data_IF_283384354553
#
_entry.id   IF_283384354553
#
_cell.length_a   1.000
_cell.length_b   1.000
_cell.length_c   1.000
_cell.angle_alpha   90.00
_cell.angle_beta   90.00
_cell.angle_gamma   90.00
#
_symmetry.space_group_name_H-M   'P 1'
#
loop_
_entity.id
_entity.type
_entity.pdbx_description
1 polymer ?
#
# COMPACT_ATOMS: atom_id res chain seq x y z
N UNK A 1 -18.92 -12.47 -47.66
CA UNK A 1 -18.96 -11.86 -46.50
C UNK A 1 -17.65 -12.09 -45.64
N UNK A 2 -17.04 -11.09 -45.53
CA UNK A 2 -15.50 -11.90 -44.61
C UNK A 2 -15.72 -11.00 -43.05
N UNK A 3 -16.21 -12.63 -42.13
CA UNK A 3 -15.95 -12.35 -40.57
C UNK A 3 -15.04 -11.75 -40.21
N UNK A 4 -14.98 -10.96 -40.32
CA UNK A 4 -13.69 -10.06 -38.92
C UNK A 4 -14.34 -11.15 -37.96
N UNK A 5 -13.12 -12.04 -37.45
CA UNK A 5 -12.46 -12.11 -36.40
C UNK A 5 -12.55 -11.35 -35.64
N UNK A 6 -12.58 -10.77 -34.12
CA UNK A 6 -12.31 -9.87 -32.89
C UNK A 6 -10.89 -9.99 -33.14
N UNK A 7 -9.88 -9.31 -33.26
CA UNK A 7 -8.61 -9.20 -32.97
C UNK A 7 -8.71 -9.22 -31.35
N UNK A 8 -8.26 -10.65 -31.00
CA UNK A 8 -7.87 -10.47 -29.45
C UNK A 8 -6.89 -9.92 -29.40
N UNK A 9 -6.73 -8.89 -28.37
CA UNK A 9 -5.51 -8.63 -28.24
C UNK A 9 -4.69 -9.21 -27.11
N UNK A 10 -3.49 -9.55 -27.38
CA UNK A 10 -2.74 -10.19 -26.95
C UNK A 10 -2.55 -9.86 -25.49
N UNK A 11 -2.39 -10.64 -24.47
CA UNK A 11 -1.64 -10.05 -22.96
C UNK A 11 -0.67 -9.06 -22.77
N UNK A 12 -0.17 -8.51 -22.42
CA UNK A 12 0.94 -7.60 -22.21
C UNK A 12 2.01 -8.66 -21.38
N UNK A 13 3.08 -8.62 -21.59
CA UNK A 13 4.17 -9.71 -20.76
C UNK A 13 4.45 -8.36 -19.86
N UNK A 14 3.73 -8.91 -18.51
CA UNK A 14 4.31 -8.02 -17.18
C UNK A 14 5.10 -8.65 -16.50
N UNK A 15 6.68 -7.63 -15.99
CA UNK A 15 7.46 -8.35 -14.52
C UNK A 15 7.59 -7.15 -13.88
N UNK A 16 7.23 -7.53 -12.64
CA UNK A 16 7.30 -6.31 -11.35
C UNK A 16 8.77 -6.99 -10.28
N UNK A 17 9.30 -6.13 -10.31
CA UNK A 17 10.68 -6.41 -9.98
C UNK A 17 10.39 -5.36 -8.50
N UNK A 18 10.62 -6.51 -7.32
CA UNK A 18 10.93 -5.78 -6.35
C UNK A 18 11.64 -6.22 -5.05
N UNK A 19 12.17 -5.19 -3.89
CA UNK A 19 12.66 -5.54 -3.26
C UNK A 19 12.88 -6.90 -2.28
N UNK A 20 14.22 -7.79 -2.61
CA UNK A 20 14.25 -8.90 -1.93
C UNK A 20 14.40 -8.29 -0.48
N UNK A 21 14.55 -9.21 0.59
CA UNK A 21 14.27 -9.43 2.03
C UNK A 21 15.78 -9.92 2.60
N UNK A 22 16.50 -9.86 3.17
CA UNK A 22 17.68 -10.30 4.07
C UNK A 22 18.16 -11.34 3.61
N UNK A 23 17.18 -12.40 3.24
CA UNK A 23 17.86 -13.81 2.59
C UNK A 23 17.98 -13.80 1.24
N UNK A 24 18.07 -12.39 0.68
CA UNK A 24 17.58 -12.49 -0.96
C UNK A 24 17.03 -12.81 -1.68
N UNK A 25 15.57 -13.48 -1.57
CA UNK A 25 14.86 -14.30 -1.88
C UNK A 25 13.35 -13.94 -1.87
N UNK A 26 13.25 -13.71 -0.13
CA UNK A 26 11.69 -13.24 0.11
C UNK A 26 11.49 -11.95 -0.46
N UNK A 27 9.94 -11.83 -0.32
CA UNK A 27 9.99 -10.01 -0.33
C UNK A 27 10.51 -9.47 0.75
N UNK A 28 10.92 -8.12 0.49
CA UNK A 28 11.20 -7.59 1.57
C UNK A 28 10.57 -6.12 1.74
N UNK A 29 10.80 -5.76 2.80
CA UNK A 29 10.30 -4.20 3.45
C UNK A 29 10.08 -2.91 2.44
N UNK A 30 9.38 -2.91 1.51
CA UNK A 30 9.28 -1.62 0.95
C UNK A 30 7.53 -1.64 0.73
N UNK A 31 6.75 -0.49 1.19
CA UNK A 31 5.72 0.12 0.98
C UNK A 31 5.38 0.25 -0.80
N UNK A 32 6.27 0.91 -1.15
CA UNK A 32 6.19 1.64 -2.96
C UNK A 32 6.02 0.10 -4.17
N UNK A 33 6.82 -1.14 -3.21
CA UNK A 33 6.94 -2.39 -3.78
C UNK A 33 5.65 -2.79 -4.18
N UNK A 34 5.26 -2.78 -2.40
CA UNK A 34 3.82 -3.71 -2.23
C UNK A 34 2.44 -3.15 -2.96
N UNK A 35 2.83 -1.71 -2.58
CA UNK A 35 1.49 -0.96 -3.71
C UNK A 35 1.49 -1.65 -5.13
N UNK A 36 2.92 -1.14 -5.57
CA UNK A 36 2.58 -1.70 -6.75
C UNK A 36 2.06 -3.17 -7.68
N UNK A 37 2.52 -3.99 -6.57
CA UNK A 37 2.46 -5.38 -6.73
C UNK A 37 0.84 -5.52 -6.51
N UNK A 38 0.14 -4.85 -5.01
CA UNK A 38 -1.46 -4.91 -5.20
C UNK A 38 -1.99 -4.22 -6.20
N UNK A 39 -1.89 -3.11 -6.80
CA UNK A 39 -2.43 -2.73 -8.15
C UNK A 39 -2.29 -3.73 -8.98
N UNK A 40 -1.52 -4.17 -9.44
CA UNK A 40 -1.35 -5.55 -10.49
C UNK A 40 -2.26 -6.44 -9.97
N UNK A 41 -2.35 -7.12 -9.30
CA UNK A 41 -2.99 -7.95 -8.72
C UNK A 41 -4.45 -7.75 -8.59
N UNK A 42 -4.89 -5.93 -8.33
CA UNK A 42 -6.28 -5.81 -8.28
C UNK A 42 -6.30 -5.84 -9.56
N UNK A 43 -5.86 -5.11 -10.36
CA UNK A 43 -6.07 -5.10 -12.40
C UNK A 43 -6.59 -6.71 -12.79
N UNK A 44 -6.21 -7.90 -11.76
CA UNK A 44 -6.32 -9.02 -12.98
C UNK A 44 -5.67 -8.96 -13.84
N UNK A 45 -4.88 -9.02 -14.31
CA UNK A 45 -3.57 -9.10 -15.46
C UNK A 45 -2.96 -9.92 -14.77
N UNK A 46 -2.47 -10.61 -16.11
CA UNK A 46 -1.05 -11.69 -15.78
C UNK A 46 0.01 -11.24 -15.84
N UNK A 47 0.67 -11.65 -14.58
CA UNK A 47 2.50 -10.69 -14.34
C UNK A 47 2.70 -11.75 -13.61
N UNK A 48 4.59 -11.36 -13.55
CA UNK A 48 5.56 -12.23 -12.69
C UNK A 48 5.98 -11.25 -11.76
N UNK A 49 6.51 -11.64 -10.66
CA UNK A 49 6.93 -10.64 -9.62
C UNK A 49 8.61 -11.49 -9.40
N UNK A 50 9.41 -10.68 -9.04
CA UNK A 50 10.61 -11.01 -9.04
C UNK A 50 11.19 -10.11 -7.95
N UNK A 51 12.04 -10.73 -7.44
CA UNK A 51 12.84 -10.25 -6.00
C UNK A 51 13.97 -10.12 -6.28
N UNK A 52 14.87 -8.71 -6.33
CA UNK A 52 16.05 -8.13 -6.09
C UNK A 52 16.99 -7.82 -5.13
N UNK A 53 17.56 -7.84 -5.18
CA UNK A 53 19.01 -7.37 -4.07
C UNK A 53 19.73 -6.57 -5.27
N UNK A 54 19.80 -5.49 -4.75
CA UNK A 54 20.47 -4.42 -5.48
C UNK A 54 21.82 -4.24 -5.81
N UNK A 55 22.67 -5.17 -4.87
CA UNK A 55 23.92 -5.80 -4.38
C UNK A 55 24.27 -7.10 -5.50
N UNK A 56 23.59 -7.54 -6.44
CA UNK A 56 23.84 -8.48 -7.33
C UNK A 56 22.21 -8.26 -8.07
N UNK A 57 22.99 -7.28 -9.01
CA UNK A 57 21.65 -7.13 -9.96
C UNK A 57 21.73 -8.09 -11.14
N UNK A 58 20.30 -8.35 -11.29
CA UNK A 58 20.09 -9.38 -12.57
C UNK A 58 19.97 -8.69 -14.33
N UNK A 59 20.98 -9.20 -15.26
CA UNK A 59 20.85 -8.58 -16.27
C UNK A 59 19.75 -7.64 -16.86
N UNK A 60 18.64 -7.56 -16.32
CA UNK A 60 17.92 -6.73 -17.06
C UNK A 60 17.71 -5.23 -16.45
N UNK A 61 18.59 -5.57 -15.06
CA UNK A 61 18.94 -4.29 -14.25
C UNK A 61 19.88 -3.51 -14.21
N UNK A 62 21.32 -4.50 -14.98
CA UNK A 62 22.83 -3.84 -14.96
C UNK A 62 23.06 -3.00 -15.14
N UNK A 63 22.67 -1.98 -16.28
CA UNK A 63 22.35 -0.61 -16.39
C UNK A 63 22.09 0.18 -15.88
N UNK A 64 21.03 0.05 -14.56
CA UNK A 64 20.66 0.97 -13.78
C UNK A 64 21.55 2.04 -12.95
N UNK A 65 21.66 3.31 -12.88
CA UNK A 65 22.53 3.63 -11.68
C UNK A 65 22.63 3.85 -10.73
N UNK A 66 23.49 3.85 -10.24
CA UNK A 66 23.66 3.51 -8.61
C UNK A 66 22.76 4.15 -7.48
N UNK A 67 22.20 3.92 -7.01
CA UNK A 67 21.48 4.17 -5.56
C UNK A 67 19.51 4.25 -6.61
N UNK A 68 19.95 3.98 -7.83
CA UNK A 68 18.62 3.82 -7.97
C UNK A 68 17.66 2.16 -7.08
N UNK A 69 16.72 2.05 -6.39
CA UNK A 69 16.04 1.53 -6.16
C UNK A 69 14.46 1.03 -6.72
N UNK A 70 14.20 -0.50 -6.45
CA UNK A 70 12.31 -0.77 -6.58
C UNK A 70 11.84 -0.57 -6.36
N UNK A 71 10.75 0.16 -6.22
CA UNK A 71 9.78 -1.45 -7.61
C UNK A 71 10.25 -0.79 -8.95
N UNK A 72 10.64 -1.49 -10.34
CA UNK A 72 10.93 -1.81 -11.23
C UNK A 72 9.82 -2.43 -12.19
N UNK A 73 9.17 -1.57 -13.29
CA UNK A 73 8.05 -2.04 -14.00
C UNK A 73 8.74 -2.69 -15.33
N UNK A 74 8.86 -4.09 -15.78
CA UNK A 74 9.01 -4.62 -17.51
C UNK A 74 7.26 -5.04 -17.99
N UNK A 75 7.31 -3.87 -19.39
CA UNK A 75 6.27 -4.27 -19.61
C UNK A 75 6.24 -4.33 -21.25
N UNK A 76 6.29 -5.26 -21.85
CA UNK A 76 6.37 -5.65 -22.99
C UNK A 76 7.59 -5.31 -23.09
N UNK A 77 8.47 -6.13 -22.45
CA UNK A 77 10.55 -5.36 -22.98
C UNK A 77 10.60 -4.04 -22.39
N UNK A 78 9.95 -3.09 -21.93
CA UNK A 78 10.18 -1.53 -21.80
C UNK A 78 10.32 -1.39 -20.53
N UNK A 79 11.68 -0.88 -19.98
CA UNK A 79 11.93 -1.04 -18.48
C UNK A 79 11.53 0.26 -17.72
N UNK A 80 10.24 0.39 -17.08
CA UNK A 80 9.87 1.76 -16.31
C UNK A 80 10.58 1.97 -15.12
N UNK A 81 11.22 3.16 -14.63
CA UNK A 81 11.40 3.16 -12.82
C UNK A 81 11.30 4.10 -12.22
N UNK A 82 10.46 4.83 -12.89
CA UNK A 82 9.69 5.93 -11.91
C UNK A 82 8.67 5.11 -11.55
N UNK A 83 8.48 5.30 -10.33
CA UNK A 83 7.29 4.50 -9.35
C UNK A 83 5.60 5.38 -9.51
N UNK A 84 5.97 7.03 -9.54
CA UNK A 84 4.87 7.49 -9.84
C UNK A 84 4.39 7.36 -11.17
N UNK A 85 5.14 7.63 -12.36
CA UNK A 85 4.70 7.50 -13.77
C UNK A 85 4.57 5.90 -13.82
N UNK A 86 5.32 4.56 -13.17
CA UNK A 86 4.58 3.51 -13.35
C UNK A 86 2.66 3.56 -12.63
N UNK A 87 3.05 3.79 -11.83
CA UNK A 87 1.50 3.88 -11.21
C UNK A 87 0.29 4.72 -12.04
N UNK A 88 0.31 5.73 -12.66
CA UNK A 88 -0.21 6.37 -13.77
C UNK A 88 -0.50 5.18 -15.03
N UNK A 89 0.79 5.02 -15.62
CA UNK A 89 0.97 4.18 -16.59
C UNK A 89 0.10 3.05 -16.57
N UNK A 90 -0.08 2.10 -15.54
CA UNK A 90 -0.93 0.94 -15.37
C UNK A 90 -1.77 1.49 -14.95
N UNK A 91 -2.79 2.26 -14.90
CA UNK A 91 -4.09 3.16 -14.33
C UNK A 91 -4.52 3.81 -16.05
N UNK A 92 -3.57 4.17 -16.30
CA UNK A 92 -4.27 4.38 -17.92
C UNK A 92 -4.15 3.31 -18.82
N UNK A 93 -3.15 2.31 -18.86
CA UNK A 93 -3.21 1.49 -19.75
C UNK A 93 -4.00 0.24 -19.79
N UNK A 94 -4.22 -0.06 -18.28
CA UNK A 94 -4.92 -1.40 -17.75
C UNK A 94 -6.28 -0.21 -17.52
N UNK A 95 -7.17 -0.19 -18.13
CA UNK A 95 -8.19 0.54 -18.41
C UNK A 95 -9.99 -0.10 -18.56
N UNK A 96 -10.92 0.33 -18.09
CA UNK A 96 -11.95 -0.77 -18.96
C UNK A 96 -12.10 -0.51 -20.10
N UNK A 97 -13.31 -1.32 -20.62
CA UNK A 97 -13.67 -2.32 -20.02
C UNK A 97 -12.69 -3.52 -19.82
N UNK A 98 -11.78 -3.85 -20.37
CA UNK A 98 -10.65 -4.87 -19.76
C UNK A 98 -10.65 -4.79 -18.30
N UNK A 99 -10.06 -3.93 -17.76
CA UNK A 99 -9.71 -4.21 -16.21
C UNK A 99 -10.37 -2.82 -15.63
N UNK A 100 -10.17 -3.52 -14.33
CA UNK A 100 -11.05 -2.16 -13.31
C UNK A 100 -10.32 -0.96 -12.74
N UNK A 101 -11.14 0.32 -12.87
CA UNK A 101 -10.74 1.65 -12.70
C UNK A 101 -10.24 1.60 -10.95
N UNK A 102 -8.92 1.76 -10.85
CA UNK A 102 -8.96 1.97 -9.29
C UNK A 102 -8.62 3.29 -8.72
N UNK A 103 -8.93 4.29 -9.39
CA UNK A 103 -8.60 5.43 -9.07
C UNK A 103 -10.17 5.62 -7.94
N UNK A 104 -9.45 6.34 -7.07
CA UNK A 104 -10.82 6.75 -6.13
C UNK A 104 -11.79 7.69 -6.14
N UNK A 105 -13.25 7.75 -6.22
CA UNK A 105 -13.63 8.51 -6.52
C UNK A 105 -14.08 9.97 -5.51
N UNK A 106 -13.31 9.71 -4.45
CA UNK A 106 -13.62 11.06 -2.84
C UNK A 106 -11.56 11.23 -3.45
N UNK A 107 -11.25 12.27 -3.17
CA UNK A 107 -9.92 12.65 -3.36
C UNK A 107 -9.77 12.98 -1.94
N UNK A 108 -10.49 13.08 -1.02
CA UNK A 108 -10.15 12.76 0.48
C UNK A 108 -9.39 11.23 0.68
N UNK A 109 -9.92 10.51 0.30
CA UNK A 109 -9.43 8.97 0.39
C UNK A 109 -8.27 9.38 0.45
N UNK A 110 -7.71 10.15 -0.82
CA UNK A 110 -5.99 9.73 -0.89
C UNK A 110 -5.22 10.51 0.22
N UNK A 111 -6.14 11.66 0.67
CA UNK A 111 -5.48 12.24 1.40
C UNK A 111 -5.68 11.93 2.86
N UNK A 112 -6.32 10.44 3.05
CA UNK A 112 -6.81 9.93 4.92
C UNK A 112 -5.49 9.09 5.17
N UNK A 113 -4.88 9.69 6.16
CA UNK A 113 -3.90 8.89 6.84
C UNK A 113 -2.45 9.01 6.20
N UNK A 114 -2.26 10.59 5.37
CA UNK A 114 -1.24 10.73 4.45
C UNK A 114 -0.08 11.08 5.26
N UNK A 115 -0.39 12.13 6.48
CA UNK A 115 0.44 11.97 7.69
C UNK A 115 1.07 11.00 8.74
N UNK A 116 0.69 10.16 8.70
CA UNK A 116 0.96 8.45 9.81
C UNK A 116 2.35 7.80 9.41
N UNK A 117 2.73 7.82 8.22
CA UNK A 117 3.94 7.58 8.13
C UNK A 117 4.98 7.93 8.58
N UNK A 118 4.98 9.50 8.31
CA UNK A 118 6.11 10.69 8.95
C UNK A 118 6.14 10.57 10.47
N UNK A 119 4.45 10.54 11.10
CA UNK A 119 5.06 10.00 12.46
C UNK A 119 5.54 9.39 13.12
N UNK A 120 5.27 8.45 12.49
CA UNK A 120 5.57 7.06 12.44
C UNK A 120 7.13 7.19 12.65
N UNK A 121 7.62 7.62 11.05
CA UNK A 121 9.04 7.79 11.19
C UNK A 121 9.97 8.37 12.37
N UNK A 122 9.61 9.65 12.76
CA UNK A 122 10.15 10.68 13.25
C UNK A 122 9.96 10.15 14.94
N UNK A 123 9.07 8.80 15.17
CA UNK A 123 8.77 8.24 16.82
C UNK A 123 9.62 6.69 16.60
N UNK A 124 9.88 6.23 15.73
CA UNK A 124 10.58 4.86 15.51
C UNK A 124 12.32 5.47 15.67
N UNK A 125 12.49 6.66 15.00
CA UNK A 125 13.79 7.50 14.81
C UNK A 125 14.34 8.31 16.13
N UNK A 126 13.30 8.63 17.24
CA UNK A 126 13.66 9.18 18.77
C UNK A 126 14.77 8.75 19.09
N UNK A 127 15.44 9.19 19.76
CA UNK A 127 16.53 8.60 20.92
C UNK A 127 16.39 9.54 21.99
N UNK A 128 15.54 10.00 22.17
CA UNK A 128 15.52 11.01 23.56
C UNK A 128 14.47 10.26 23.93
N UNK A 129 14.37 9.80 24.82
CA UNK A 129 13.34 9.04 26.04
C UNK A 129 12.54 9.46 26.39
N UNK A 130 12.81 11.08 26.47
CA UNK A 130 11.78 12.07 27.80
C UNK A 130 10.60 12.42 26.28
N UNK A 131 11.13 12.40 25.08
CA UNK A 131 10.52 12.89 23.76
C UNK A 131 9.60 11.84 23.06
N UNK A 132 9.77 10.64 23.89
CA UNK A 132 9.03 9.30 23.13
C UNK A 132 7.39 9.46 23.33
N UNK A 133 7.11 10.43 24.61
CA UNK A 133 5.24 10.49 24.57
C UNK A 133 4.67 11.45 23.82
N UNK A 134 5.54 12.61 23.40
CA UNK A 134 5.31 13.56 22.70
C UNK A 134 4.73 12.95 21.17
N UNK A 135 6.03 12.23 20.45
CA UNK A 135 5.83 11.11 19.30
C UNK A 135 4.75 10.50 19.34
N UNK A 136 4.54 10.07 20.25
CA UNK A 136 3.32 8.56 20.61
C UNK A 136 2.12 9.58 20.28
N UNK A 137 1.96 10.26 21.05
CA UNK A 137 0.95 11.24 21.18
C UNK A 137 0.67 11.78 19.51
N UNK A 138 1.32 12.46 18.96
CA UNK A 138 1.62 12.97 17.36
C UNK A 138 0.96 11.91 16.63
N UNK A 139 1.24 10.57 16.98
CA UNK A 139 1.05 9.07 16.13
C UNK A 139 -0.55 8.65 16.22
N UNK A 140 -0.60 8.70 17.56
CA UNK A 140 -2.28 8.71 18.10
C UNK A 140 -3.21 10.07 17.45
N UNK A 141 -2.67 10.88 17.14
CA UNK A 141 -3.35 12.18 16.44
C UNK A 141 -3.57 11.80 14.96
N UNK A 142 -3.23 11.28 14.00
CA UNK A 142 -3.19 11.00 13.14
C UNK A 142 -4.02 9.86 12.61
N UNK A 143 -3.63 8.95 13.85
CA UNK A 143 -4.17 7.79 13.67
C UNK A 143 -5.75 7.62 14.14
N UNK A 144 -6.53 8.78 14.80
CA UNK A 144 -7.57 9.62 15.37
C UNK A 144 -8.22 10.35 14.02
N UNK A 145 -7.41 10.85 13.18
CA UNK A 145 -7.84 11.68 12.09
C UNK A 145 -8.04 10.85 11.02
N UNK A 146 -7.38 9.83 10.53
CA UNK A 146 -8.11 8.59 10.15
C UNK A 146 -8.86 7.47 10.82
N UNK A 147 -9.46 7.40 11.55
CA UNK A 147 -10.37 6.48 12.16
C UNK A 147 -11.54 7.31 12.14
N UNK A 148 -11.55 9.07 12.19
CA UNK A 148 -12.81 9.83 12.03
C UNK A 148 -13.41 9.75 10.82
N UNK A 149 -11.85 9.84 10.08
CA UNK A 149 -12.75 9.67 8.36
C UNK A 149 -13.14 7.95 7.89
N UNK A 150 -12.84 7.38 8.51
CA UNK A 150 -13.55 5.58 7.91
C UNK A 150 -14.34 5.82 8.85
N UNK A 151 -14.75 6.42 9.84
CA UNK A 151 -16.22 6.16 10.54
C UNK A 151 -17.12 7.53 10.17
N UNK A 152 -16.57 7.81 9.41
CA UNK A 152 -17.87 9.16 8.69
C UNK A 152 -18.10 8.84 7.36
N UNK A 153 -19.85 8.40 7.43
CA UNK A 153 -20.14 7.95 6.20
C UNK A 153 -19.99 9.01 4.88
N UNK A 154 -19.33 8.56 3.61
CA UNK A 154 -19.54 9.05 2.18
C UNK A 154 -20.80 9.82 1.32
N UNK A 155 -20.59 10.16 0.87
CA UNK A 155 -21.89 11.04 0.41
C UNK A 155 -22.91 9.65 0.01
N UNK A 156 -22.52 8.65 -0.82
CA UNK A 156 -22.84 7.76 -1.62
C UNK A 156 -23.46 6.96 -0.73
N UNK A 157 -23.13 6.61 0.89
CA UNK A 157 -23.51 5.76 1.61
C UNK A 157 -25.22 6.30 2.14
N UNK A 158 -25.15 7.62 2.22
CA UNK A 158 -26.34 8.59 3.17
C UNK A 158 -27.27 8.06 1.51
N UNK A 159 -28.73 7.68 2.23
CA UNK A 159 -29.83 7.44 1.14
C UNK A 159 -30.71 9.04 1.86
N UNK A 160 -30.92 9.60 0.91
CA UNK A 160 -31.78 10.50 1.29
C UNK A 160 -33.36 10.29 1.61
N UNK A 161 -33.98 8.91 1.09
CA UNK A 161 -34.96 8.59 0.94
C UNK A 161 -35.27 7.70 1.97
N UNK A 162 -34.14 7.44 3.28
CA UNK A 162 -34.28 6.37 4.45
C UNK A 162 -34.45 7.41 5.78
N UNK A 163 -35.36 6.66 5.99
CA UNK A 163 -36.23 6.88 7.68
C UNK A 163 -35.09 6.74 9.09
N UNK A 164 -33.83 5.70 8.46
CA UNK A 164 -32.53 5.62 9.17
C UNK A 164 -32.01 6.49 9.42
N UNK A 165 -31.18 7.08 9.67
CA UNK A 165 -29.62 8.10 9.98
C UNK A 165 -28.43 7.12 10.05
N UNK A 166 -27.89 7.14 9.47
CA UNK A 166 -26.63 6.63 8.70
C UNK A 166 -25.43 7.68 9.85
N UNK A 167 -25.31 7.21 10.95
CA UNK A 167 -24.48 8.12 12.12
C UNK A 167 -22.72 7.24 11.84
N UNK A 168 -22.36 6.26 11.44
CA UNK A 168 -21.26 5.40 11.43
C UNK A 168 -21.17 5.17 10.05
N UNK A 169 -20.02 4.99 9.30
CA UNK A 169 -19.95 4.27 7.86
C UNK A 169 -19.48 2.69 8.35
N UNK A 170 -19.98 2.08 7.90
CA UNK A 170 -20.06 0.20 7.29
C UNK A 170 -18.80 0.00 5.80
N UNK A 171 -18.32 1.53 5.55
CA UNK A 171 -17.98 1.12 4.20
C UNK A 171 -16.22 0.04 4.99
N UNK A 172 -16.05 -0.76 3.59
CA UNK A 172 -14.85 -1.45 4.02
C UNK A 172 -13.44 -0.88 3.75
N UNK A 173 -13.38 -0.27 2.87
CA UNK A 173 -11.73 0.32 2.88
C UNK A 173 -12.31 1.99 2.65
N UNK A 174 -11.24 2.54 2.34
CA UNK A 174 -11.28 4.11 2.34
C UNK A 174 -12.28 4.67 1.40
N UNK A 175 -12.36 4.02 0.36
CA UNK A 175 -13.16 4.85 -0.62
C UNK A 175 -14.85 4.06 -1.38
N UNK A 176 -15.03 3.08 -0.49
CA UNK A 176 -16.04 1.98 -0.48
C UNK A 176 -15.70 1.16 -0.24
N UNK A 177 -16.67 -0.04 -0.40
CA UNK A 177 -16.42 -1.13 -0.48
C UNK A 177 -15.38 -1.89 -1.46
N UNK A 178 -15.45 -0.91 -2.62
CA UNK A 178 -13.75 -1.91 -3.05
C UNK A 178 -12.45 -1.33 -2.82
N UNK A 179 -10.97 -1.72 -2.37
CA UNK A 179 -10.17 -1.55 -2.53
C UNK A 179 -9.60 -0.88 -3.83
N UNK A 180 -8.81 0.67 -3.49
CA UNK A 180 -8.63 1.49 -4.62
C UNK A 180 -7.15 2.15 -4.49
N UNK A 181 -6.49 2.82 -5.72
CA UNK A 181 -4.95 3.39 -5.69
C UNK A 181 -4.70 3.81 -3.59
N UNK A 182 -5.79 4.72 -3.43
CA UNK A 182 -5.90 5.07 -1.97
C UNK A 182 -5.30 3.71 -0.76
N UNK A 183 -6.24 3.04 -0.95
CA UNK A 183 -5.86 1.47 0.03
C UNK A 183 -4.59 0.87 -0.02
N UNK A 184 -3.71 0.73 -1.81
CA UNK A 184 -2.32 0.45 -1.97
C UNK A 184 -1.51 0.65 -1.83
N UNK A 185 -1.87 2.92 -1.25
CA UNK A 185 -1.00 3.57 -1.10
C UNK A 185 -0.84 3.45 0.81
N UNK A 186 -1.85 3.37 1.45
CA UNK A 186 -2.00 3.77 2.79
C UNK A 186 -1.57 2.07 3.44
N UNK A 187 -2.41 0.92 3.07
CA UNK A 187 -2.28 -0.44 3.91
C UNK A 187 -0.88 -0.76 3.86
N UNK A 188 0.17 -0.87 3.21
CA UNK A 188 1.62 -0.81 2.89
C UNK A 188 2.15 -0.06 4.29
N UNK A 189 1.75 0.77 4.70
CA UNK A 189 2.24 1.55 5.54
C UNK A 189 1.64 1.69 7.16
N UNK A 190 0.34 1.35 6.94
CA UNK A 190 -0.68 0.81 8.15
C UNK A 190 0.47 -0.45 8.94
N UNK A 191 0.93 -1.24 8.02
CA UNK A 191 1.38 -2.67 7.85
C UNK A 191 2.39 -2.59 8.86
N UNK A 192 3.35 -1.69 8.08
CA UNK A 192 4.56 -1.72 8.80
C UNK A 192 4.30 -1.10 10.32
N UNK A 193 3.67 -0.20 10.20
CA UNK A 193 3.77 0.83 11.65
C UNK A 193 3.42 0.33 12.41
N UNK A 194 2.50 -1.07 12.42
CA UNK A 194 1.11 -2.00 13.17
C UNK A 194 2.56 -2.84 13.39
N UNK A 195 3.51 -3.73 12.80
CA UNK A 195 4.54 -4.26 13.09
C UNK A 195 6.05 -3.79 13.63
N UNK A 196 6.47 -2.53 13.55
CA UNK A 196 7.87 -1.80 13.66
C UNK A 196 7.60 -1.28 14.77
N UNK A 197 5.96 -0.32 15.10
CA UNK A 197 6.01 0.36 16.46
C UNK A 197 5.54 -0.77 17.91
N UNK A 198 4.77 -1.72 17.33
CA UNK A 198 5.14 -2.57 18.52
C UNK A 198 6.37 -3.04 19.30
N UNK A 199 7.03 -3.89 17.96
CA UNK A 199 8.31 -4.63 18.26
C UNK A 199 9.08 -3.38 19.16
N UNK A 200 9.69 -2.06 18.37
CA UNK A 200 10.34 -1.55 19.25
C UNK A 200 10.04 0.05 20.25
N UNK A 201 8.81 0.62 20.18
CA UNK A 201 8.07 1.10 21.26
C UNK A 201 6.58 0.30 21.92
N UNK A 202 6.58 -1.05 21.77
CA UNK A 202 5.48 -1.32 22.37
C UNK A 202 4.25 -0.29 22.48
N UNK A 203 4.02 -0.01 21.31
CA UNK A 203 2.93 0.59 20.86
C UNK A 203 1.91 -0.45 20.28
N UNK A 204 0.88 0.01 20.78
CA UNK A 204 -0.53 -0.66 19.86
C UNK A 204 -1.68 0.09 19.49
N UNK A 205 -1.92 0.24 18.30
CA UNK A 205 -3.44 0.72 17.94
C UNK A 205 -4.36 0.83 18.74
N UNK A 206 -5.05 2.12 19.29
CA UNK A 206 -6.20 2.02 20.54
C UNK A 206 -7.11 1.27 20.04
N UNK A 207 -7.26 0.29 20.72
CA UNK A 207 -8.90 -0.81 20.60
C UNK A 207 -10.15 0.87 20.33
N UNK A 208 -10.04 1.61 20.58
CA UNK A 208 -11.52 2.59 20.75
C UNK A 208 -11.41 3.36 19.34
N UNK A 209 -10.14 3.11 18.39
CA UNK A 209 -10.32 3.21 17.15
C UNK A 209 -11.00 2.38 16.32
N UNK A 210 -12.55 2.35 16.01
CA UNK A 210 -12.74 1.31 15.86
C UNK A 210 -13.07 1.49 14.26
N UNK A 211 -12.79 2.68 13.37
CA UNK A 211 -12.96 2.28 11.96
C UNK A 211 -11.72 1.44 11.14
N UNK A 212 -10.31 2.09 12.25
CA UNK A 212 -8.84 1.85 11.78
C UNK A 212 -9.11 0.51 11.85
N UNK A 213 -9.52 -0.44 12.98
CA UNK A 213 -9.85 -2.23 12.87
C UNK A 213 -10.09 -2.68 12.47
N UNK A 214 -11.70 -1.98 11.96
CA UNK A 214 -12.64 -2.54 10.42
C UNK A 214 -11.72 -1.94 9.49
N UNK A 215 -11.35 -1.34 9.25
CA UNK A 215 -10.23 -1.02 7.75
C UNK A 215 -9.21 -2.57 7.80
N UNK A 216 -8.36 -2.39 8.76
CA UNK A 216 -7.13 -3.07 8.88
C UNK A 216 -7.76 -5.06 9.00
N UNK A 217 -8.89 -5.19 9.66
CA UNK A 217 -9.65 -6.35 9.72
C UNK A 217 -9.80 -6.44 7.89
N UNK A 218 -10.66 -5.88 7.13
CA UNK A 218 -11.25 -6.04 6.39
C UNK A 218 -10.18 -6.19 5.05
N UNK A 219 -8.64 -5.59 5.39
CA UNK A 219 -7.60 -5.57 4.29
C UNK A 219 -7.07 -6.53 4.36
N UNK A 220 -6.82 -7.68 6.02
CA UNK A 220 -5.83 -8.43 6.09
C UNK A 220 -6.60 -9.90 5.57
N UNK A 221 -8.09 -9.91 5.72
CA UNK A 221 -9.40 -10.83 4.63
C UNK A 221 -9.43 -10.77 3.19
N UNK A 222 -8.05 -9.52 2.72
CA UNK A 222 -8.18 -9.79 1.17
C UNK A 222 -6.63 -10.04 0.83
N UNK A 223 -6.99 -11.33 -0.13
CA UNK A 223 -5.63 -11.95 -0.78
C UNK A 223 -4.32 -10.99 -1.48
N UNK A 224 -5.00 -10.16 -1.76
CA UNK A 224 -4.08 -8.92 -2.64
C UNK A 224 -2.98 -7.99 -1.55
N UNK A 225 -3.41 -8.05 -0.34
CA UNK A 225 -3.14 -7.14 0.26
C UNK A 225 -2.02 -8.20 1.21
N UNK A 226 -2.83 -9.16 1.79
CA UNK A 226 -2.30 -10.65 2.96
C UNK A 226 -0.66 -11.09 2.15
N UNK A 227 -0.97 -11.21 0.68
CA UNK A 227 -0.17 -12.13 0.03
C UNK A 227 1.43 -11.27 -0.60
N UNK A 228 1.16 -9.74 -0.25
CA UNK A 228 1.76 -9.04 -0.94
C UNK A 228 2.44 -8.52 0.23
N UNK A 229 2.35 -8.83 1.45
CA UNK A 229 2.89 -7.97 2.77
C UNK A 229 4.34 -8.65 2.48
N UNK A 230 5.50 -8.13 2.82
CA UNK A 230 6.55 -8.78 3.72
C UNK A 230 6.25 -9.51 4.67
N UNK A 231 6.94 -10.80 5.70
CA UNK A 231 7.09 -10.87 6.69
C UNK A 231 7.34 -10.15 7.76
N UNK A 232 6.52 -10.21 9.22
CA UNK A 232 6.61 -9.47 9.87
C UNK A 232 8.14 -9.12 10.39
N UNK A 233 8.68 -10.55 10.57
CA UNK A 233 10.74 -10.38 10.34
C UNK A 233 11.56 -9.38 10.06
N UNK A 234 10.86 -9.35 8.68
CA UNK A 234 11.50 -8.39 7.55
C UNK A 234 11.51 -7.09 7.97
N UNK A 235 10.04 -6.46 7.79
CA UNK A 235 9.74 -5.56 8.91
C UNK A 235 10.42 -4.93 9.82
N UNK A 236 10.75 -5.95 11.19
CA UNK A 236 11.53 -5.76 12.46
C UNK A 236 12.70 -5.79 11.86
N UNK A 237 13.61 -6.57 11.07
CA UNK A 237 14.96 -6.54 10.83
C UNK A 237 15.70 -4.85 9.96
N UNK A 238 14.29 -4.46 9.43
CA UNK A 238 14.52 -2.73 8.62
C UNK A 238 14.91 -1.97 9.51
N UNK A 239 13.97 -2.12 10.17
CA UNK A 239 14.08 -1.20 11.41
C UNK A 239 15.15 -1.35 12.53
N UNK A 240 15.34 -2.30 12.87
CA UNK A 240 16.24 -2.78 14.16
C UNK A 240 17.48 -1.58 14.30
N UNK A 241 17.95 -1.43 13.19
CA UNK A 241 19.08 0.01 12.75
C UNK A 241 18.74 1.54 12.98
N UNK A 242 17.19 1.32 13.15
CA UNK A 242 16.62 2.86 12.89
C UNK A 242 16.39 3.06 14.35
N UNK A 243 15.81 1.87 14.94
CA UNK A 243 14.97 2.07 16.31
C UNK A 243 15.73 2.07 17.36
N UNK A 244 16.99 2.92 17.38
CA UNK A 244 17.64 3.01 18.30
C UNK A 244 17.09 3.20 20.27
N UNK A 245 16.99 1.92 20.57
CA UNK A 245 16.81 1.96 22.07
C UNK A 245 16.80 3.31 22.92
N UNK A 246 16.01 3.71 23.45
CA UNK A 246 16.40 4.61 24.81
C UNK A 246 16.57 4.37 26.20
#
# INVERSE_FOLDING_TARGET
>A
MASTRPSTQEDPEIELFVKAGGDGESIGNCPFCQRLFMILWLKGVKFNVTTVDMTRKPEELKDLAPGTNPPFLLYNKELKTDFIKIEEFLEQTLAPPRYPHLSPRYKESFDAGCNLFAKFSAYIKNTQKEANKNFEKNLLKEFKRLDDYLNTPLLDEIDPDSAEELTISRRLFLDGDQLTLADCSLLPKLNIIKVAAKKYRDFDIPEEFSGVWRYLHNAYAREEFIHTCPEDKEIENTYASVAKQN
#
